data_IF_262517133662
#
_entry.id   IF_262517133662
#
_cell.length_a   1.000
_cell.length_b   1.000
_cell.length_c   1.000
_cell.angle_alpha   90.00
_cell.angle_beta   90.00
_cell.angle_gamma   90.00
#
_symmetry.space_group_name_H-M   'P 1'
#
loop_
_entity.id
_entity.type
_entity.pdbx_description
1 polymer ?
#
# COMPACT_ATOMS: atom_id res chain seq x y z
N UNK A 1 68.85 -45.12 -15.27
CA UNK A 1 68.14 -44.14 -14.06
C UNK A 1 67.29 -42.64 -15.19
N UNK A 2 66.26 -43.03 -15.70
CA UNK A 2 65.69 -42.12 -16.17
C UNK A 2 63.95 -42.63 -16.64
N UNK A 3 63.45 -43.34 -16.46
CA UNK A 3 62.13 -44.12 -16.39
C UNK A 3 61.15 -43.91 -14.78
N UNK A 4 61.97 -43.28 -13.56
CA UNK A 4 61.28 -43.49 -12.88
C UNK A 4 61.13 -41.71 -11.80
N UNK A 5 62.06 -41.26 -12.77
CA UNK A 5 61.69 -39.90 -12.58
C UNK A 5 60.50 -39.01 -13.09
N UNK A 6 59.61 -39.75 -14.58
CA UNK A 6 58.60 -39.26 -15.35
C UNK A 6 57.42 -39.90 -14.37
N UNK A 7 57.72 -40.65 -13.61
CA UNK A 7 56.38 -41.04 -12.99
C UNK A 7 55.73 -40.27 -11.84
N UNK A 8 56.98 -39.71 -10.89
CA UNK A 8 56.43 -38.68 -9.89
C UNK A 8 56.45 -37.29 -10.65
N UNK A 9 56.76 -37.43 -11.50
CA UNK A 9 56.88 -35.97 -12.14
C UNK A 9 54.90 -35.74 -12.67
N UNK A 10 54.65 -37.10 -13.01
CA UNK A 10 53.17 -37.10 -13.51
C UNK A 10 51.90 -36.97 -12.38
N UNK A 11 52.36 -37.84 -11.38
CA UNK A 11 51.18 -38.19 -10.14
C UNK A 11 51.41 -36.46 -9.57
N UNK A 12 52.27 -35.71 -9.51
CA UNK A 12 52.26 -34.33 -8.19
C UNK A 12 51.41 -33.83 -9.68
N UNK A 13 51.38 -33.55 -10.51
CA UNK A 13 50.67 -32.77 -11.85
C UNK A 13 49.40 -33.23 -11.67
N UNK A 14 48.77 -34.76 -11.55
CA UNK A 14 47.21 -34.91 -11.51
C UNK A 14 46.77 -34.43 -10.22
N UNK A 15 47.68 -34.56 -8.74
CA UNK A 15 47.49 -34.01 -7.67
C UNK A 15 46.70 -32.53 -7.94
N UNK A 16 47.62 -32.06 -8.16
CA UNK A 16 47.49 -30.40 -8.23
C UNK A 16 46.21 -29.97 -9.00
N UNK A 17 46.03 -31.18 -10.16
CA UNK A 17 44.54 -30.46 -11.12
C UNK A 17 44.02 -30.93 -10.02
N UNK A 18 43.84 -32.08 -9.49
CA UNK A 18 42.06 -32.58 -8.95
C UNK A 18 42.45 -31.45 -7.75
N UNK A 19 43.18 -31.09 -6.88
CA UNK A 19 43.12 -30.40 -6.15
C UNK A 19 42.06 -28.57 -6.43
N UNK A 20 42.87 -28.18 -7.30
CA UNK A 20 41.95 -27.03 -7.71
C UNK A 20 40.41 -27.20 -8.30
N UNK A 21 40.43 -28.29 -8.92
CA UNK A 21 39.06 -28.97 -9.64
C UNK A 21 38.39 -28.98 -8.63
N UNK A 22 38.73 -29.32 -7.12
CA UNK A 22 37.69 -29.90 -5.87
C UNK A 22 37.30 -28.52 -5.38
N UNK A 23 38.47 -27.60 -5.44
CA UNK A 23 38.65 -25.65 -4.69
C UNK A 23 37.41 -25.42 -5.55
N UNK A 24 37.43 -25.49 -6.63
CA UNK A 24 36.94 -24.75 -7.69
C UNK A 24 35.09 -25.01 -7.59
N UNK A 25 34.85 -26.52 -7.64
CA UNK A 25 33.99 -26.92 -7.10
C UNK A 25 33.34 -26.82 -6.04
N UNK A 26 34.31 -26.88 -4.59
CA UNK A 26 33.51 -26.09 -3.57
C UNK A 26 33.30 -24.77 -3.48
N UNK A 27 34.38 -23.70 -3.87
CA UNK A 27 33.75 -22.42 -4.35
C UNK A 27 32.63 -21.82 -4.93
N UNK A 28 32.19 -23.22 -6.06
CA UNK A 28 31.08 -22.54 -7.24
C UNK A 28 29.95 -23.25 -5.49
N UNK A 29 29.95 -24.31 -5.40
CA UNK A 29 28.75 -24.45 -4.13
C UNK A 29 28.65 -23.76 -3.25
N UNK A 30 29.79 -22.95 -2.66
CA UNK A 30 29.86 -21.87 -1.51
C UNK A 30 28.82 -20.49 -2.34
N UNK A 31 29.06 -20.47 -3.80
CA UNK A 31 28.56 -19.71 -4.25
C UNK A 31 27.56 -19.13 -4.71
N UNK A 32 27.38 -21.02 -4.90
CA UNK A 32 25.61 -20.95 -5.31
C UNK A 32 24.80 -20.76 -3.86
N UNK A 33 25.58 -21.77 -3.09
CA UNK A 33 24.62 -21.25 -1.52
C UNK A 33 24.47 -20.01 -1.17
N UNK A 34 25.80 -19.54 -1.15
CA UNK A 34 25.07 -17.95 -0.97
C UNK A 34 24.72 -17.42 -1.83
N UNK A 35 24.52 -17.61 -3.05
CA UNK A 35 23.71 -17.04 -3.85
C UNK A 35 21.80 -17.43 -3.75
N UNK A 36 21.94 -18.22 -3.07
CA UNK A 36 20.50 -18.92 -2.88
C UNK A 36 20.05 -18.38 -1.82
N UNK A 37 20.55 -18.34 -0.44
CA UNK A 37 20.74 -17.64 0.89
C UNK A 37 20.24 -16.25 0.48
N UNK A 38 20.79 -16.01 -0.26
CA UNK A 38 20.68 -14.13 -0.71
C UNK A 38 19.15 -13.87 -1.44
N UNK A 39 18.98 -14.51 -2.38
CA UNK A 39 17.95 -14.51 -3.15
C UNK A 39 16.92 -14.75 -2.56
N UNK A 40 16.84 -15.85 -1.36
CA UNK A 40 15.54 -16.40 -0.49
C UNK A 40 15.23 -15.04 0.68
N UNK A 41 15.98 -14.27 0.81
CA UNK A 41 15.69 -12.68 1.55
C UNK A 41 15.00 -12.19 1.11
N UNK A 42 15.26 -12.15 -0.33
CA UNK A 42 14.06 -10.34 -1.10
C UNK A 42 13.01 -10.70 -1.18
N UNK A 43 12.50 -12.16 -0.90
CA UNK A 43 10.79 -12.31 -1.52
C UNK A 43 10.28 -12.58 0.09
N UNK A 44 10.92 -12.65 1.07
CA UNK A 44 10.38 -13.03 2.14
C UNK A 44 9.08 -12.08 3.00
N UNK A 45 7.73 -12.55 2.89
CA UNK A 45 6.44 -11.44 3.03
C UNK A 45 6.86 -11.22 4.26
N UNK A 46 6.61 -9.22 4.56
CA UNK A 46 6.47 -9.28 5.68
C UNK A 46 5.37 -8.39 6.18
N UNK A 47 4.66 -8.49 7.23
CA UNK A 47 3.27 -7.71 7.03
C UNK A 47 3.68 -7.10 8.76
N UNK A 48 3.09 -5.69 8.91
CA UNK A 48 3.01 -5.50 10.34
C UNK A 48 1.62 -4.43 10.37
N UNK A 49 1.15 -4.47 11.36
CA UNK A 49 -0.17 -4.18 11.78
C UNK A 49 -0.09 -3.54 12.91
N UNK A 50 -0.16 -2.09 13.24
CA UNK A 50 0.02 -0.95 14.45
C UNK A 50 -1.29 -0.68 14.71
N UNK A 51 -2.11 -0.96 16.28
CA UNK A 51 -3.04 -0.86 16.59
C UNK A 51 -3.01 0.50 17.60
N UNK A 52 -3.80 1.52 17.43
CA UNK A 52 -3.55 2.81 18.53
C UNK A 52 -4.56 2.87 18.99
N UNK A 53 -4.81 2.42 20.13
CA UNK A 53 -6.49 2.87 21.13
C UNK A 53 -6.75 4.36 21.16
N UNK A 54 -8.14 4.29 21.44
CA UNK A 54 -8.55 5.69 22.26
C UNK A 54 -7.78 6.87 23.04
N UNK A 55 -7.35 5.69 24.07
CA UNK A 55 -6.46 6.08 25.17
C UNK A 55 -4.56 6.23 25.19
N UNK A 56 -4.48 5.94 23.96
CA UNK A 56 -3.21 5.76 23.55
C UNK A 56 -2.05 4.66 23.61
N UNK A 57 -2.71 4.10 24.19
CA UNK A 57 -2.06 2.52 24.41
C UNK A 57 -1.90 2.19 22.75
N UNK A 58 -0.01 1.42 22.31
CA UNK A 58 0.14 0.93 21.09
C UNK A 58 -0.15 -0.41 21.05
N UNK A 59 -0.29 -1.45 20.20
CA UNK A 59 0.06 -2.61 19.64
C UNK A 59 0.65 -2.90 18.41
N UNK A 60 1.70 -3.93 18.40
CA UNK A 60 2.04 -3.70 16.99
C UNK A 60 1.93 -5.80 16.74
N UNK A 61 1.40 -5.97 15.79
CA UNK A 61 1.52 -7.24 15.17
C UNK A 61 1.95 -7.37 14.36
N UNK A 62 2.95 -8.21 14.24
CA UNK A 62 3.93 -8.62 13.01
C UNK A 62 4.06 -9.96 12.73
N UNK A 63 4.60 -10.01 10.86
CA UNK A 63 4.36 -11.42 10.72
C UNK A 63 5.77 -11.27 10.01
N UNK A 64 6.92 -12.39 10.62
CA UNK A 64 7.87 -12.57 9.29
C UNK A 64 7.90 -13.50 9.08
N UNK A 65 8.46 -14.10 8.38
CA UNK A 65 9.21 -15.60 7.77
C UNK A 65 9.95 -15.99 8.22
N UNK A 66 10.78 -15.65 8.93
CA UNK A 66 11.88 -15.88 10.08
C UNK A 66 11.68 -15.80 11.61
N UNK A 67 10.71 -15.47 12.19
CA UNK A 67 10.61 -14.85 13.54
C UNK A 67 10.16 -15.59 14.25
N UNK A 68 10.14 -15.42 15.46
CA UNK A 68 9.53 -17.05 16.45
C UNK A 68 8.17 -15.91 16.93
N UNK A 69 7.61 -14.86 16.51
CA UNK A 69 6.15 -14.14 16.90
C UNK A 69 5.63 -14.13 15.59
N UNK A 70 4.53 -14.98 15.07
CA UNK A 70 3.77 -15.62 13.37
C UNK A 70 3.01 -14.73 14.30
N UNK A 71 2.40 -13.78 14.32
CA UNK A 71 0.48 -13.16 14.26
C UNK A 71 0.17 -13.80 12.54
N UNK A 72 -0.71 -14.48 12.60
CA UNK A 72 -1.77 -14.38 11.31
C UNK A 72 -2.50 -13.51 11.11
N UNK A 73 -1.62 -12.78 9.65
CA UNK A 73 -2.09 -11.58 9.30
C UNK A 73 -2.80 -11.46 7.85
N UNK A 74 -4.34 -10.83 7.97
CA UNK A 74 -4.65 -10.76 6.58
C UNK A 74 -4.84 -9.37 5.97
N UNK A 75 -4.79 -8.94 5.00
CA UNK A 75 -5.19 -7.33 4.35
C UNK A 75 -5.80 -7.35 3.03
N UNK A 76 -6.58 -6.77 2.73
CA UNK A 76 -6.88 -6.02 1.14
C UNK A 76 -7.06 -4.36 1.13
N UNK A 77 -6.48 -3.83 0.98
CA UNK A 77 -6.61 -2.60 0.53
C UNK A 77 -6.88 -2.41 -1.09
N UNK A 78 -8.12 -1.78 -0.31
CA UNK A 78 -9.10 -1.40 -2.13
C UNK A 78 -8.66 0.00 -2.53
N UNK A 79 -8.39 -0.23 -4.27
CA UNK A 79 -8.01 1.43 -4.39
C UNK A 79 -9.52 2.15 -4.75
N UNK A 80 -10.45 2.70 -3.94
CA UNK A 80 -11.71 2.94 -4.61
C UNK A 80 -11.38 4.49 -4.32
N UNK A 81 -12.83 5.05 -3.67
CA UNK A 81 -12.91 6.60 -3.37
C UNK A 81 -13.10 6.14 -2.26
N UNK A 82 -13.09 5.34 -1.08
CA UNK A 82 -13.40 5.51 0.10
C UNK A 82 -11.82 4.59 0.99
N UNK A 83 -11.04 4.02 0.38
CA UNK A 83 -9.62 3.60 0.25
C UNK A 83 -9.80 2.86 1.91
N UNK A 84 -11.04 2.16 1.61
CA UNK A 84 -11.79 0.80 2.54
C UNK A 84 -10.49 -0.14 2.22
N UNK A 85 -10.13 -0.36 3.81
CA UNK A 85 -8.86 -1.31 3.96
C UNK A 85 -9.67 -2.14 4.79
N UNK A 86 -9.58 -3.56 4.79
CA UNK A 86 -9.77 -4.88 5.72
C UNK A 86 -8.45 -5.32 6.24
N UNK A 87 -8.26 -5.12 7.55
CA UNK A 87 -7.47 -5.85 7.90
C UNK A 87 -7.74 -7.13 8.99
N UNK A 88 -7.59 -8.61 8.79
CA UNK A 88 -7.68 -9.64 9.67
C UNK A 88 -6.96 -10.01 11.03
N UNK A 89 -7.05 -10.07 11.86
CA UNK A 89 -5.98 -10.59 13.12
C UNK A 89 -6.26 -11.81 13.73
N UNK A 90 -5.45 -12.68 13.75
CA UNK A 90 -5.78 -14.08 13.97
C UNK A 90 -5.36 -14.67 15.58
N UNK A 91 -5.91 -14.91 16.20
CA UNK A 91 -5.74 -15.50 17.49
C UNK A 91 -5.70 -14.36 18.59
N UNK A 92 -5.88 -13.02 18.36
CA UNK A 92 -5.34 -12.02 19.78
C UNK A 92 -6.07 -11.95 21.02
N UNK A 93 -5.53 -11.38 21.91
CA UNK A 93 -6.15 -11.38 22.80
C UNK A 93 -7.46 -10.25 23.04
N UNK A 94 -8.54 -10.76 23.86
CA UNK A 94 -10.05 -10.24 24.42
C UNK A 94 -8.97 -8.43 24.82
N UNK A 95 -8.15 -8.00 25.09
CA UNK A 95 -7.37 -6.78 25.25
C UNK A 95 -7.03 -5.95 23.84
N UNK A 96 -6.61 -6.91 22.98
CA UNK A 96 -6.62 -6.01 21.84
C UNK A 96 -8.01 -5.77 20.95
N UNK A 97 -8.95 -6.65 20.79
CA UNK A 97 -10.31 -6.67 20.21
C UNK A 97 -10.51 -5.28 20.85
N UNK A 98 -10.89 -5.19 22.33
CA UNK A 98 -11.45 -3.82 22.98
C UNK A 98 -10.77 -2.75 22.91
N UNK A 99 -9.20 -2.84 22.06
CA UNK A 99 -8.59 -1.40 21.91
C UNK A 99 -8.84 -0.88 20.54
N UNK A 100 -10.07 -2.04 19.58
CA UNK A 100 -10.68 -1.29 18.68
C UNK A 100 -11.69 -0.97 18.75
N UNK A 101 -12.19 -0.61 19.73
CA UNK A 101 -13.66 -0.28 20.17
C UNK A 101 -13.08 1.38 20.31
N UNK A 102 -14.06 2.24 19.61
CA UNK A 102 -14.18 4.02 20.16
C UNK A 102 -14.55 4.56 21.58
N UNK A 103 -13.94 5.14 22.08
CA UNK A 103 -14.10 5.97 23.03
C UNK A 103 -15.93 7.22 22.70
N UNK A 104 -16.48 6.36 23.08
CA UNK A 104 -17.55 7.17 22.81
C UNK A 104 -18.30 8.49 23.81
N UNK A 105 -18.37 9.61 23.20
CA UNK A 105 -18.39 10.96 23.82
C UNK A 105 -20.43 11.18 23.98
N UNK A 106 -20.42 12.35 24.61
CA UNK A 106 -21.88 12.47 24.39
C UNK A 106 -22.72 12.98 23.22
N UNK A 107 -21.82 13.63 22.15
CA UNK A 107 -22.18 14.05 21.10
C UNK A 107 -20.90 13.14 19.78
N UNK A 108 -21.59 12.59 18.74
CA UNK A 108 -20.86 12.03 17.67
C UNK A 108 -19.10 12.48 17.34
N UNK A 109 -19.37 14.00 17.27
CA UNK A 109 -18.07 14.56 17.39
C UNK A 109 -16.81 14.53 18.38
N UNK A 110 -17.29 14.16 19.58
CA UNK A 110 -16.66 13.86 20.72
C UNK A 110 -16.15 12.48 20.71
N UNK A 111 -16.28 11.36 19.64
CA UNK A 111 -16.36 10.14 19.90
C UNK A 111 -15.07 10.24 19.24
N UNK A 112 -13.83 9.86 20.13
CA UNK A 112 -12.43 9.22 19.56
C UNK A 112 -12.14 7.92 18.87
N UNK A 113 -11.91 7.87 18.08
CA UNK A 113 -11.49 6.67 17.37
C UNK A 113 -10.07 5.86 17.19
N UNK A 114 -10.12 4.52 17.50
CA UNK A 114 -8.89 4.06 17.36
C UNK A 114 -8.40 4.04 16.34
N UNK A 115 -7.01 3.86 15.51
CA UNK A 115 -6.65 4.14 14.61
C UNK A 115 -5.66 2.96 14.35
N UNK A 116 -5.46 2.50 13.05
CA UNK A 116 -4.63 1.32 12.73
C UNK A 116 -3.70 1.95 11.64
N UNK A 117 -2.67 1.16 11.19
CA UNK A 117 -1.59 1.38 10.50
C UNK A 117 -1.30 0.05 9.94
N UNK A 118 -1.09 0.06 8.26
CA UNK A 118 -0.69 -1.45 7.43
C UNK A 118 0.52 -1.13 7.07
N UNK A 119 1.18 -1.95 7.34
CA UNK A 119 2.96 -1.76 6.11
C UNK A 119 3.31 -3.31 6.24
N UNK A 120 3.42 -3.37 4.26
CA UNK A 120 3.60 -4.52 4.23
C UNK A 120 4.57 -4.36 3.05
N UNK A 121 5.28 -5.40 2.81
CA UNK A 121 6.60 -5.18 1.98
C UNK A 121 7.43 -6.56 1.90
N UNK A 122 8.95 -6.95 1.58
CA UNK A 122 9.52 -7.96 1.90
C UNK A 122 10.77 -7.70 2.18
N UNK A 123 11.57 -8.85 3.19
CA UNK A 123 12.24 -8.67 3.98
C UNK A 123 12.27 -7.77 4.59
N UNK A 124 13.29 -6.42 4.55
CA UNK A 124 13.16 -5.52 5.77
C UNK A 124 12.38 -4.39 5.35
N UNK A 125 12.05 -4.04 4.55
CA UNK A 125 11.40 -2.92 3.29
C UNK A 125 10.22 -3.31 3.54
N UNK A 126 9.63 -2.39 4.95
CA UNK A 126 8.37 -2.06 4.48
C UNK A 126 7.93 -1.05 4.58
N UNK A 127 6.55 -0.59 3.62
CA UNK A 127 5.90 0.43 3.30
C UNK A 127 4.60 0.78 3.76
N UNK A 128 4.38 1.62 4.27
CA UNK A 128 3.14 1.86 4.96
C UNK A 128 1.91 1.87 3.94
N UNK A 129 0.88 1.10 3.54
CA UNK A 129 -0.09 1.00 2.41
C UNK A 129 -1.51 1.27 3.03
N UNK A 130 -1.68 1.48 3.85
CA UNK A 130 -3.33 2.12 4.78
C UNK A 130 -2.65 2.14 6.01
N UNK A 131 -3.54 3.85 6.51
CA UNK A 131 -3.48 4.36 7.62
C UNK A 131 -5.30 4.62 8.10
N UNK A 132 -5.76 5.11 8.85
CA UNK A 132 -6.70 5.53 8.97
C UNK A 132 -7.77 5.04 10.23
N UNK A 133 -8.40 5.32 10.82
CA UNK A 133 -9.63 5.49 12.06
C UNK A 133 -9.86 3.69 11.44
N UNK A 134 -10.23 2.87 12.68
CA UNK A 134 -11.13 2.24 12.64
C UNK A 134 -12.75 2.31 12.40
N UNK A 135 -13.43 1.68 11.60
CA UNK A 135 -14.69 2.39 11.33
C UNK A 135 -15.13 0.96 12.06
N UNK A 136 -15.19 -0.22 12.02
CA UNK A 136 -16.07 -1.03 12.82
C UNK A 136 -15.16 -1.87 12.62
N UNK A 137 -15.40 -3.22 13.96
CA UNK A 137 -14.24 -4.49 14.60
C UNK A 137 -15.52 -5.04 14.78
N UNK A 138 -14.68 -6.47 14.16
CA UNK A 138 -16.14 -7.61 14.44
C UNK A 138 -15.13 -8.93 14.23
N UNK A 139 -15.48 -9.54 15.60
CA UNK A 139 -14.97 -11.26 16.03
C UNK A 139 -15.54 -11.98 15.73
N UNK A 140 -15.28 -13.05 15.18
CA UNK A 140 -15.68 -14.48 14.44
C UNK A 140 -14.63 -15.28 14.47
N UNK A 141 -15.50 -16.72 14.93
CA UNK A 141 -14.77 -18.09 14.93
C UNK A 141 -14.73 -18.86 13.76
N UNK A 142 -13.66 -19.65 13.36
CA UNK A 142 -13.56 -20.37 12.30
C UNK A 142 -12.97 -21.68 12.20
N UNK A 143 -13.53 -22.69 12.87
CA UNK A 143 -12.84 -23.76 13.69
C UNK A 143 -12.10 -23.60 14.47
N UNK A 144 -10.40 -23.79 15.00
CA UNK A 144 -10.10 -23.33 16.18
C UNK A 144 -9.41 -22.12 16.34
N UNK A 145 -10.05 -20.92 15.07
CA UNK A 145 -9.01 -19.91 15.19
C UNK A 145 -10.23 -18.59 15.56
N UNK A 146 -9.78 -17.66 16.43
CA UNK A 146 -10.47 -16.48 16.45
C UNK A 146 -10.23 -15.34 15.53
N UNK A 147 -10.87 -14.79 15.23
CA UNK A 147 -10.71 -13.59 14.02
C UNK A 147 -10.98 -12.50 14.33
N UNK A 148 -10.49 -11.76 14.66
CA UNK A 148 -10.70 -10.00 14.92
C UNK A 148 -10.41 -9.59 13.15
N UNK A 149 -11.49 -9.15 12.68
CA UNK A 149 -11.48 -7.82 11.26
C UNK A 149 -12.04 -7.18 11.69
N UNK A 150 -10.85 -5.74 11.33
CA UNK A 150 -11.89 -4.35 11.32
C UNK A 150 -11.22 -3.79 9.84
N UNK A 151 -12.14 -2.67 9.75
CA UNK A 151 -12.12 -1.77 8.44
C UNK A 151 -11.57 -0.04 8.76
N UNK A 152 -10.26 -0.10 8.19
CA UNK A 152 -9.58 1.34 8.23
C UNK A 152 -10.47 2.38 7.03
N UNK A 153 -10.14 3.62 7.73
CA UNK A 153 -10.33 4.76 6.31
C UNK A 153 -9.83 6.21 7.13
N UNK A 154 -9.37 7.00 6.18
CA UNK A 154 -8.82 8.26 6.55
C UNK A 154 -10.13 9.08 6.74
N UNK A 155 -9.72 9.65 7.75
CA UNK A 155 -11.05 10.55 8.22
C UNK A 155 -12.72 10.45 7.75
N UNK A 156 -12.66 9.51 7.56
CA UNK A 156 -14.37 8.96 7.04
C UNK A 156 -15.07 9.73 8.45
N UNK A 157 -15.14 9.17 9.30
CA UNK A 157 -16.09 9.44 10.52
C UNK A 157 -15.73 10.65 10.79
N UNK A 158 -15.05 11.36 11.02
CA UNK A 158 -14.44 13.23 10.85
C UNK A 158 -15.39 13.99 9.85
N UNK A 159 -15.09 12.96 8.64
CA UNK A 159 -16.25 14.44 7.67
C UNK A 159 -17.70 14.44 7.80
N UNK A 160 -18.01 12.82 8.32
CA UNK A 160 -19.49 12.61 8.77
C UNK A 160 -20.05 13.07 10.00
N UNK A 161 -19.50 13.27 11.10
CA UNK A 161 -19.52 13.68 12.59
C UNK A 161 -19.91 15.17 12.73
N UNK A 162 -19.40 15.94 11.96
CA UNK A 162 -19.34 17.69 11.68
C UNK A 162 -20.78 18.20 10.87
N UNK A 163 -21.36 18.44 11.70
CA UNK A 163 -22.49 19.65 10.67
C UNK A 163 -21.90 21.27 10.35
N UNK A 164 -21.82 21.71 9.31
CA UNK A 164 -21.46 23.30 8.69
C UNK A 164 -22.60 24.54 8.97
N UNK A 165 -22.26 25.27 9.73
CA UNK A 165 -23.62 26.33 9.49
C UNK A 165 -22.66 28.04 9.45
N UNK A 166 -22.18 28.26 8.53
CA UNK A 166 -21.62 29.31 7.54
C UNK A 166 -22.06 29.63 6.86
N UNK A 167 -21.49 30.84 6.70
CA UNK A 167 -21.61 31.66 5.41
C UNK A 167 -20.58 32.59 5.37
N UNK A 168 -20.28 32.25 3.80
CA UNK A 168 -18.86 32.77 3.45
C UNK A 168 -19.21 33.91 2.21
N UNK A 169 -18.57 35.12 2.39
CA UNK A 169 -18.33 35.96 1.26
C UNK A 169 -17.36 36.82 0.90
N UNK A 170 -17.14 36.69 -0.93
CA UNK A 170 -16.23 37.41 -1.40
C UNK A 170 -14.41 36.92 -0.83
N UNK A 171 -14.44 35.31 -0.44
CA UNK A 171 -13.89 34.61 -0.28
C UNK A 171 -13.12 33.30 -0.91
N UNK A 172 -11.46 33.03 -1.26
CA UNK A 172 -11.23 32.54 -1.89
C UNK A 172 -11.77 30.88 -1.42
N UNK A 173 -12.03 30.11 -2.38
CA UNK A 173 -12.09 28.44 -2.36
C UNK A 173 -10.91 27.96 -1.15
N UNK A 174 -10.30 27.86 -1.29
CA UNK A 174 -8.63 28.23 -0.95
C UNK A 174 -8.67 28.39 0.94
N UNK A 175 -9.10 29.70 1.30
CA UNK A 175 -9.18 30.17 2.55
C UNK A 175 -10.30 29.52 3.47
N UNK A 176 -11.45 29.37 2.50
CA UNK A 176 -12.71 28.79 3.03
C UNK A 176 -12.65 27.34 3.28
N UNK A 177 -11.61 26.72 2.64
CA UNK A 177 -10.94 25.36 3.56
C UNK A 177 -10.48 24.72 3.99
N UNK A 178 -9.41 26.34 4.01
CA UNK A 178 -8.30 26.13 5.15
C UNK A 178 -8.82 26.67 6.64
N UNK A 179 -9.75 27.18 6.74
CA UNK A 179 -10.51 28.02 7.56
C UNK A 179 -11.44 26.08 8.58
N UNK A 180 -12.00 25.33 7.24
CA UNK A 180 -13.23 24.70 7.57
C UNK A 180 -12.14 23.78 8.57
N UNK A 181 -10.94 24.01 7.81
CA UNK A 181 -9.79 22.52 8.46
C UNK A 181 -9.27 22.94 9.73
N UNK A 182 -8.98 24.07 9.99
CA UNK A 182 -8.62 24.57 10.86
C UNK A 182 -10.04 23.99 12.43
N UNK A 183 -10.87 24.64 11.77
CA UNK A 183 -12.12 24.47 12.42
C UNK A 183 -11.98 23.23 13.35
N UNK A 184 -12.67 22.40 12.30
CA UNK A 184 -12.56 21.14 12.28
C UNK A 184 -11.86 20.27 12.78
N UNK A 185 -10.36 20.49 13.44
CA UNK A 185 -8.73 19.69 13.54
C UNK A 185 -8.88 19.04 12.56
N UNK A 186 -8.72 19.02 11.14
CA UNK A 186 -8.18 18.42 9.69
C UNK A 186 -6.74 19.46 9.83
N UNK A 187 -5.56 18.88 10.49
CA UNK A 187 -4.62 19.11 10.56
C UNK A 187 -3.23 18.78 9.28
N UNK A 188 -3.92 17.55 8.40
CA UNK A 188 -2.91 16.70 7.78
C UNK A 188 -3.71 16.62 6.14
N UNK A 189 -3.42 18.11 5.51
CA UNK A 189 -4.05 17.95 4.32
C UNK A 189 -3.26 18.44 3.01
N UNK A 190 -3.36 18.40 1.87
CA UNK A 190 -3.08 19.47 0.50
C UNK A 190 -3.76 19.77 -0.22
N UNK A 191 -4.06 21.33 -0.32
CA UNK A 191 -4.61 21.90 -1.59
C UNK A 191 -4.16 21.83 -2.92
N UNK A 192 -4.46 21.06 -3.67
CA UNK A 192 -3.25 21.56 -5.27
C UNK A 192 -4.51 21.60 -6.51
N UNK A 193 -4.77 22.49 -6.80
CA UNK A 193 -5.60 23.30 -7.45
C UNK A 193 -4.73 24.28 -8.55
N UNK A 194 -4.67 24.25 -9.75
CA UNK A 194 -4.10 25.33 -10.35
C UNK A 194 -4.64 26.78 -10.59
N UNK A 195 -6.13 27.23 -10.13
CA UNK A 195 -6.86 28.03 -10.14
C UNK A 195 -7.80 27.88 -8.94
N UNK A 196 -7.75 29.32 -8.48
CA UNK A 196 -8.54 29.27 -7.27
C UNK A 196 -9.34 29.88 -7.86
N UNK A 197 -10.94 30.25 -6.95
CA UNK A 197 -12.32 30.56 -7.49
C UNK A 197 -12.29 31.33 -6.17
N UNK A 198 -12.81 32.70 -6.72
CA UNK A 198 -13.46 33.26 -5.55
C UNK A 198 -15.00 33.54 -5.58
N UNK A 199 -15.20 33.03 -4.50
CA UNK A 199 -16.94 33.01 -4.48
C UNK A 199 -17.49 34.20 -3.73
N UNK A 200 -18.15 35.13 -4.39
CA UNK A 200 -18.87 36.12 -4.11
C UNK A 200 -19.79 36.25 -2.99
N UNK A 201 -20.97 34.49 -2.63
CA UNK A 201 -21.70 34.27 -1.18
C UNK A 201 -21.75 33.03 -1.53
N UNK A 202 -21.59 31.97 -0.29
CA UNK A 202 -22.19 30.33 -0.03
C UNK A 202 -22.33 30.44 1.14
N UNK A 203 -23.58 30.12 1.28
CA UNK A 203 -23.97 29.60 2.71
C UNK A 203 -24.32 27.98 2.85
N UNK A 204 -24.29 27.31 4.13
CA UNK A 204 -24.36 26.29 4.24
C UNK A 204 -24.86 26.16 5.76
N UNK A 205 -26.27 25.13 5.82
CA UNK A 205 -27.43 25.31 6.66
C UNK A 205 -27.05 23.89 7.47
N UNK A 206 -26.35 23.10 7.62
CA UNK A 206 -26.43 22.24 8.59
C UNK A 206 -25.82 20.88 7.64
N UNK A 207 -25.04 20.98 6.51
CA UNK A 207 -24.92 19.84 5.64
C UNK A 207 -23.37 19.39 6.45
N UNK A 208 -23.39 17.96 5.76
CA UNK A 208 -21.49 17.29 6.87
C UNK A 208 -20.50 17.89 6.18
N UNK A 209 -19.70 17.81 6.64
CA UNK A 209 -18.36 18.68 6.42
C UNK A 209 -17.70 18.10 5.12
N UNK A 210 -17.98 16.79 5.28
CA UNK A 210 -17.70 15.79 3.64
C UNK A 210 -18.56 16.75 1.90
N UNK A 211 -19.58 16.89 2.72
CA UNK A 211 -20.51 17.61 1.65
C UNK A 211 -20.18 19.06 1.04
N UNK A 212 -19.81 19.82 2.14
CA UNK A 212 -19.31 20.92 2.00
C UNK A 212 -17.81 20.86 1.13
N UNK A 213 -16.74 20.12 1.73
CA UNK A 213 -15.82 20.22 1.06
C UNK A 213 -16.06 19.82 -0.43
N UNK A 214 -16.94 18.56 -0.65
CA UNK A 214 -17.13 18.11 -2.31
C UNK A 214 -17.68 19.40 -3.04
N UNK A 215 -18.64 20.25 -2.56
CA UNK A 215 -19.39 21.19 -3.10
C UNK A 215 -18.14 22.90 -3.35
N UNK A 216 -17.36 22.49 -2.11
CA UNK A 216 -16.36 23.77 -2.91
C UNK A 216 -15.12 22.89 -3.69
N UNK A 217 -14.50 21.82 -3.15
CA UNK A 217 -13.99 21.47 -4.83
C UNK A 217 -14.36 21.20 -5.97
N UNK A 218 -15.96 21.23 -6.30
CA UNK A 218 -16.11 21.72 -7.86
C UNK A 218 -15.93 22.61 -8.07
N UNK A 219 -16.12 23.90 -7.42
CA UNK A 219 -15.96 25.19 -7.75
C UNK A 219 -13.93 25.46 -8.22
N UNK A 220 -13.46 24.87 -7.61
CA UNK A 220 -12.19 24.49 -8.48
C UNK A 220 -11.84 23.52 -9.41
N UNK A 221 -12.93 22.60 -9.69
CA UNK A 221 -13.03 21.50 -10.82
C UNK A 221 -11.52 20.96 -10.26
N UNK A 222 -11.38 20.53 -9.05
CA UNK A 222 -10.73 19.42 -8.54
C UNK A 222 -11.33 18.12 -7.50
N UNK A 223 -11.28 17.29 -7.69
CA UNK A 223 -11.65 15.83 -6.77
C UNK A 223 -11.08 15.78 -5.58
N UNK A 224 -11.22 15.08 -4.33
CA UNK A 224 -11.37 14.97 -3.01
C UNK A 224 -11.13 13.57 -3.33
N UNK A 225 -9.60 13.06 -2.70
CA UNK A 225 -9.02 11.85 -2.30
C UNK A 225 -8.60 11.96 -0.64
N UNK A 226 -8.22 10.26 -0.48
CA UNK A 226 -7.15 10.09 0.89
C UNK A 226 -6.04 9.26 0.25
N UNK A 227 -4.98 10.02 1.54
CA UNK A 227 -3.43 9.40 1.04
C UNK A 227 -2.86 9.04 1.94
N UNK A 228 -2.75 8.18 3.02
CA UNK A 228 -2.19 7.74 3.69
C UNK A 228 -2.04 9.08 4.91
N UNK A 229 -3.60 9.20 5.51
CA UNK A 229 -3.94 9.97 6.84
C UNK A 229 -4.00 11.66 6.07
N UNK A 230 -3.83 11.44 4.50
CA UNK A 230 -4.03 13.01 4.34
C UNK A 230 -4.89 13.51 3.67
N UNK A 231 -5.95 14.28 3.78
CA UNK A 231 -6.83 14.91 2.66
C UNK A 231 -6.19 15.47 1.81
N UNK A 232 -6.68 15.00 0.41
CA UNK A 232 -5.79 15.91 -0.70
C UNK A 232 -7.11 16.14 -1.44
N UNK A 233 -6.99 17.34 -1.38
CA UNK A 233 -8.17 18.14 -2.74
C UNK A 233 -7.12 18.63 -3.97
N UNK A 234 -7.32 17.99 -5.14
CA UNK A 234 -6.38 18.26 -6.75
C UNK A 234 -7.32 18.19 -7.47
N UNK A 235 -6.49 18.98 -8.68
CA UNK A 235 -7.06 19.61 -10.15
C UNK A 235 -6.72 18.43 -10.62
N UNK A 236 -6.64 18.10 -12.31
CA UNK A 236 -6.41 17.30 -13.02
C UNK A 236 -4.81 17.78 -13.68
N UNK A 237 -4.80 19.59 -13.86
CA UNK A 237 -3.97 20.19 -14.48
C UNK A 237 -2.21 20.04 -13.81
N UNK A 238 -3.01 20.33 -12.31
CA UNK A 238 -2.05 20.16 -11.15
C UNK A 238 -1.31 18.66 -10.90
N UNK A 239 -2.09 17.77 -11.30
CA UNK A 239 -1.69 16.54 -11.28
C UNK A 239 -1.02 16.14 -12.80
N UNK A 240 -1.25 16.63 -13.70
CA UNK A 240 -0.64 16.34 -14.80
C UNK A 240 0.90 17.57 -14.83
N UNK A 241 0.91 18.88 -14.25
CA UNK A 241 2.27 19.18 -14.32
C UNK A 241 3.15 19.17 -13.03
N UNK A 242 2.98 17.80 -11.87
CA UNK A 242 3.24 17.93 -11.06
C UNK A 242 3.28 16.35 -10.42
N UNK A 243 3.61 15.53 -11.46
CA UNK A 243 3.74 13.92 -11.69
C UNK A 243 4.73 13.22 -10.97
N UNK A 244 4.54 12.18 -10.09
CA UNK A 244 5.72 11.77 -9.47
C UNK A 244 6.98 11.23 -10.77
N UNK A 245 7.81 11.61 -10.91
CA UNK A 245 8.74 10.73 -11.83
C UNK A 245 9.29 9.50 -11.71
N UNK A 246 8.64 9.11 -10.89
CA UNK A 246 9.08 7.62 -10.40
C UNK A 246 7.89 6.39 -10.69
N UNK A 247 8.37 6.47 -11.98
CA UNK A 247 7.50 5.21 -13.00
C UNK A 247 7.62 3.83 -12.72
N UNK A 248 6.64 2.82 -12.06
CA UNK A 248 7.37 1.72 -11.74
C UNK A 248 7.34 0.71 -12.91
N UNK A 249 8.44 -0.11 -13.80
CA UNK A 249 8.32 -0.71 -14.52
C UNK A 249 7.90 -1.90 -14.04
N UNK A 250 6.84 -2.60 -14.81
CA UNK A 250 6.40 -3.97 -14.66
C UNK A 250 6.58 -5.14 -16.02
N UNK A 251 7.11 -5.74 -16.07
CA UNK A 251 7.81 -6.63 -16.79
C UNK A 251 7.81 -8.28 -16.13
N UNK A 252 8.09 -9.28 -16.94
CA UNK A 252 8.35 -10.39 -16.34
C UNK A 252 9.78 -10.77 -15.43
N UNK A 253 10.45 -9.80 -15.05
CA UNK A 253 11.65 -10.05 -14.22
C UNK A 253 11.45 -8.82 -13.26
N UNK A 254 10.50 -8.36 -13.03
CA UNK A 254 10.06 -6.95 -12.07
C UNK A 254 8.93 -7.54 -11.21
N UNK A 255 8.28 -8.74 -11.25
CA UNK A 255 7.61 -8.80 -10.86
C UNK A 255 5.79 -9.24 -11.38
N UNK A 256 5.87 -9.18 -12.77
CA UNK A 256 4.18 -9.36 -13.89
C UNK A 256 4.00 -10.55 -13.07
N UNK A 257 2.89 -10.74 -12.93
CA UNK A 257 2.55 -12.04 -12.52
C UNK A 257 1.74 -12.16 -13.53
N UNK A 258 1.75 -13.48 -14.33
CA UNK A 258 1.00 -13.65 -15.57
C UNK A 258 0.67 -13.23 -17.17
N UNK A 259 -0.07 -13.02 -17.33
CA UNK A 259 -0.11 -12.33 -18.97
C UNK A 259 -1.38 -11.17 -18.34
N UNK A 260 -1.51 -9.72 -18.64
CA UNK A 260 -2.24 -8.62 -18.55
C UNK A 260 -3.55 -9.08 -19.41
N UNK A 261 -4.51 -9.16 -18.72
CA UNK A 261 -5.82 -8.86 -19.70
C UNK A 261 -6.31 -8.02 -20.13
N UNK A 262 -6.56 -7.79 -21.35
CA UNK A 262 -7.41 -6.54 -22.31
C UNK A 262 -8.53 -6.12 -21.54
N UNK A 263 -9.19 -4.67 -20.98
CA UNK A 263 -10.05 -4.18 -20.55
C UNK A 263 -10.58 -3.27 -21.58
N UNK A 264 -11.53 -2.79 -21.24
CA UNK A 264 -12.34 -1.57 -22.63
C UNK A 264 -11.57 -0.28 -22.02
N UNK A 265 -10.34 0.13 -21.01
CA UNK A 265 -9.95 0.67 -20.96
C UNK A 265 -8.87 1.34 -21.27
N UNK A 266 -7.86 -0.47 -21.08
CA UNK A 266 -7.05 -0.49 -21.46
C UNK A 266 -6.41 -2.08 -20.46
N UNK A 267 -5.79 -2.32 -19.65
CA UNK A 267 -5.33 -3.39 -19.03
C UNK A 267 -5.94 -3.66 -17.83
N UNK A 268 -5.74 -4.99 -17.55
CA UNK A 268 -5.58 -5.55 -16.15
C UNK A 268 -4.39 -6.45 -15.71
N UNK A 269 -4.14 -5.96 -15.13
CA UNK A 269 -2.43 -6.56 -14.58
C UNK A 269 -2.80 -6.92 -13.06
N UNK A 270 -1.79 -8.04 -13.11
CA UNK A 270 -1.41 -8.58 -11.83
C UNK A 270 0.02 -8.75 -11.26
N UNK A 271 0.38 -8.26 -10.42
CA UNK A 271 2.05 -8.01 -9.80
C UNK A 271 2.07 -8.96 -8.71
N UNK A 272 3.61 -8.74 -8.05
CA UNK A 272 4.24 -9.15 -6.66
C UNK A 272 3.28 -7.76 -6.23
N UNK A 273 3.15 -7.96 -4.65
CA UNK A 273 3.07 -6.89 -3.95
C UNK A 273 4.33 -5.66 -4.21
N UNK A 274 3.45 -4.48 -4.53
CA UNK A 274 3.96 -3.45 -4.92
C UNK A 274 3.56 -2.31 -4.32
N UNK A 275 4.08 -1.50 -2.55
CA UNK A 275 3.44 -0.72 -2.50
C UNK A 275 3.20 0.44 -2.69
N UNK A 276 4.23 0.74 -3.68
CA UNK A 276 4.11 1.78 -4.67
C UNK A 276 3.34 2.52 -5.97
N UNK A 277 2.34 0.88 -6.43
CA UNK A 277 1.27 1.04 -7.18
C UNK A 277 0.14 1.60 -6.63
N UNK A 278 -0.35 2.63 -6.41
CA UNK A 278 -1.85 3.06 -6.10
C UNK A 278 -2.59 3.82 -7.23
N UNK A 279 -3.53 4.21 -6.93
CA UNK A 279 -4.56 5.06 -7.79
C UNK A 279 -4.27 6.33 -8.31
N UNK A 280 -4.09 6.66 -9.44
CA UNK A 280 -3.84 7.91 -10.02
C UNK A 280 -2.07 7.34 -10.26
N UNK A 281 -1.14 6.62 -10.25
CA UNK A 281 0.28 6.27 -10.09
C UNK A 281 0.05 6.10 -12.08
N UNK A 282 1.57 5.97 -12.58
CA UNK A 282 1.41 5.63 -13.36
C UNK A 282 2.14 4.54 -13.36
N UNK A 283 2.59 3.46 -14.29
CA UNK A 283 2.90 2.00 -14.54
C UNK A 283 3.37 1.82 -15.95
N UNK A 284 5.27 1.22 -15.92
CA UNK A 284 5.22 1.52 -17.33
C UNK A 284 5.34 -0.19 -17.43
N UNK A 285 4.55 -0.65 -18.45
CA UNK A 285 4.45 -2.20 -18.62
C UNK A 285 4.97 -2.69 -20.22
N UNK A 286 5.80 -3.48 -19.29
CA UNK A 286 6.00 -4.18 -20.85
C UNK A 286 5.98 -5.53 -20.93
N UNK A 287 5.55 -6.47 -22.23
CA UNK A 287 5.03 -7.89 -22.09
C UNK A 287 4.54 -7.67 -23.43
N UNK A 288 4.89 -9.05 -23.75
CA UNK A 288 4.05 -9.51 -25.33
C UNK A 288 2.60 -10.19 -25.03
N UNK A 289 1.94 -9.44 -25.83
CA UNK A 289 0.42 -9.54 -26.45
C UNK A 289 0.15 -10.80 -26.87
N UNK A 290 -0.28 -12.28 -26.43
CA UNK A 290 0.20 -13.12 -27.23
C UNK A 290 -1.49 -13.71 -28.26
N UNK A 291 -2.13 -12.47 -27.77
CA UNK A 291 -3.43 -12.81 -28.62
C UNK A 291 -3.09 -11.67 -29.94
N UNK A 292 -2.80 -10.66 -29.58
CA UNK A 292 -2.48 -10.06 -31.26
C UNK A 292 -1.29 -10.11 -31.36
N UNK A 293 -0.22 -11.17 -31.10
CA UNK A 293 1.02 -10.67 -31.10
C UNK A 293 1.95 -9.41 -31.29
N UNK A 294 1.77 -8.70 -30.27
CA UNK A 294 2.11 -7.07 -30.59
C UNK A 294 2.83 -7.05 -28.97
N UNK A 295 4.28 -6.77 -29.07
CA UNK A 295 4.67 -6.22 -27.87
C UNK A 295 4.47 -4.73 -27.49
N UNK A 296 3.69 -5.29 -26.13
CA UNK A 296 3.46 -3.68 -25.04
C UNK A 296 4.62 -3.51 -24.49
N UNK A 297 5.09 -1.88 -24.72
CA UNK A 297 6.06 -1.26 -23.79
C UNK A 297 5.34 0.44 -23.87
N UNK A 298 4.62 0.67 -23.24
CA UNK A 298 4.17 2.00 -22.96
C UNK A 298 3.79 2.09 -21.20
N UNK A 299 3.60 3.32 -21.10
CA UNK A 299 2.88 4.16 -19.84
C UNK A 299 1.40 3.80 -19.27
N UNK A 300 0.66 3.27 -18.73
CA UNK A 300 -0.93 3.23 -17.50
C UNK A 300 -1.09 4.10 -16.94
N UNK A 301 -1.78 4.69 -16.70
CA UNK A 301 -2.24 5.13 -15.72
C UNK A 301 -3.43 4.28 -14.85
N UNK A 302 -2.97 4.02 -13.38
CA UNK A 302 -3.84 2.86 -12.72
C UNK A 302 -5.37 4.00 -12.15
N UNK A 303 -6.10 2.91 -12.45
CA UNK A 303 -7.79 3.61 -12.24
C UNK A 303 -7.73 2.95 -10.94
N UNK A 304 -7.66 1.55 -10.54
CA UNK A 304 -8.72 1.05 -9.83
C UNK A 304 -7.59 -0.12 -9.71
N UNK A 305 -7.85 -0.67 -8.57
CA UNK A 305 -7.25 -1.75 -7.90
C UNK A 305 -7.15 -2.22 -6.33
N UNK A 306 -6.32 -3.51 -5.60
CA UNK A 306 -6.20 -3.81 -4.62
C UNK A 306 -4.61 -4.11 -4.61
N UNK A 307 -4.08 -4.27 -3.18
CA UNK A 307 -3.41 -4.68 -2.80
C UNK A 307 -3.76 -6.26 -1.99
N UNK A 308 -4.09 -6.90 -2.05
CA UNK A 308 -4.07 -8.34 -1.11
C UNK A 308 -3.37 -9.35 -0.86
N UNK A 309 -2.85 -9.33 0.67
CA UNK A 309 -2.18 -10.66 1.27
C UNK A 309 -2.34 -11.14 2.58
N UNK A 310 -1.40 -12.17 2.66
CA UNK A 310 -1.53 -12.42 4.17
C UNK A 310 -0.63 -13.07 4.82
N UNK A 311 -0.32 -14.12 5.85
CA UNK A 311 0.55 -15.03 6.81
C UNK A 311 -0.01 -16.02 6.00
N UNK A 312 -1.25 -16.77 6.01
CA UNK A 312 -1.85 -17.81 5.95
C UNK A 312 -2.52 -18.01 4.54
N UNK A 313 -2.27 -16.91 3.21
CA UNK A 313 -2.68 -17.41 2.01
C UNK A 313 -1.73 -17.29 0.93
N UNK A 314 -2.09 -18.10 -0.36
CA UNK A 314 -0.66 -17.53 -0.79
C UNK A 314 -0.94 -16.50 -2.14
N UNK A 315 -1.74 -15.70 -1.59
CA UNK A 315 -2.27 -14.20 -1.70
C UNK A 315 -0.99 -13.47 -1.24
N UNK A 316 -0.03 -12.91 -1.92
CA UNK A 316 0.88 -11.74 -1.55
C UNK A 316 0.79 -10.61 -2.95
N UNK A 317 0.11 -10.00 -3.89
CA UNK A 317 0.03 -9.16 -4.87
C UNK A 317 -0.49 -8.07 -4.57
N UNK A 318 -0.04 -6.67 -5.64
CA UNK A 318 -1.17 -6.02 -6.09
C UNK A 318 -1.55 -6.38 -7.59
N UNK A 319 -2.99 -5.98 -7.79
CA UNK A 319 -3.80 -6.30 -8.87
C UNK A 319 -4.69 -5.02 -9.17
N UNK A 320 -4.25 -4.41 -10.38
CA UNK A 320 -5.08 -3.41 -10.82
C UNK A 320 -5.45 -3.13 -12.42
N UNK A 321 -6.12 -2.17 -12.67
CA UNK A 321 -6.67 -2.03 -13.65
C UNK A 321 -6.49 -0.38 -14.31
N UNK A 322 -5.60 -0.14 -15.74
CA UNK A 322 -4.91 1.09 -16.05
C UNK A 322 -5.55 1.30 -17.36
N UNK A 323 -5.68 2.48 -17.74
CA UNK A 323 -5.53 3.18 -19.31
C UNK A 323 -3.95 3.66 -19.98
N UNK A 324 -4.63 3.80 -21.27
CA UNK A 324 -3.14 4.03 -21.94
C UNK A 324 -3.15 5.98 -21.04
N UNK A 325 -1.76 6.41 -21.02
CA UNK A 325 -1.72 7.62 -20.70
C UNK A 325 -1.83 9.01 -21.96
#
# INVERSE_FOLDING_TARGET
MGIMFFFFLMTGRIYKCISIILNLCIIILLYTYLRIGRFDMQFLRQVEVRIESPDGRVKIFSHDSKGANLFSIEFDVLFDKTNLTTISLYNVLNSTVDMCAPKTGKKKSDTIHSRAELFVGYGNDLSLVAKGDILQHKVSARGPDRILEFKISDLLNQLYSFSVIETFQKTLVSSILTQLFAKYNITYFALRFSEDALIDKITFSGESLGYVIDRLSKQVKARRYFQLGKLIIEDNNWTTRHKSKEIVLLDRTSGLIGNPQKTKSGWKVKCLLNPLITKGEKVHLSFHNNTTNSKIDSEFLVLKGQHKGGSRTVDYFTEFECKAV
#
